data_IF_512053934178
#
_entry.id   IF_512053934178
#
_cell.length_a   1.000
_cell.length_b   1.000
_cell.length_c   1.000
_cell.angle_alpha   90.00
_cell.angle_beta   90.00
_cell.angle_gamma   90.00
#
_symmetry.space_group_name_H-M   'P 1'
#
loop_
_entity.id
_entity.type
_entity.pdbx_description
1 polymer ?
#
# COMPACT_ATOMS: atom_id res chain seq x y z
N UNK A 1 70.26 -35.80 43.66
CA UNK A 1 70.75 -36.09 42.48
C UNK A 1 70.54 -36.13 41.49
N UNK A 2 70.74 -35.24 40.16
CA UNK A 2 70.28 -35.16 39.11
C UNK A 2 68.39 -34.87 38.85
N UNK A 3 68.72 -32.85 38.89
CA UNK A 3 68.64 -32.42 37.50
C UNK A 3 67.94 -32.71 36.21
N UNK A 4 66.78 -32.92 35.77
CA UNK A 4 66.01 -32.92 34.89
C UNK A 4 65.72 -31.31 33.95
N UNK A 5 66.36 -31.03 33.19
CA UNK A 5 65.71 -30.00 32.45
C UNK A 5 64.67 -29.94 31.84
N UNK A 6 63.86 -29.38 32.07
CA UNK A 6 62.16 -29.02 32.19
C UNK A 6 62.12 -28.01 30.49
N UNK A 7 62.53 -28.19 29.88
CA UNK A 7 62.75 -27.51 28.36
C UNK A 7 61.09 -26.88 28.03
N UNK A 8 60.65 -26.03 28.64
CA UNK A 8 59.13 -25.08 28.19
C UNK A 8 58.99 -24.59 27.22
N UNK A 9 58.49 -25.55 26.25
CA UNK A 9 58.53 -25.41 25.28
C UNK A 9 56.95 -24.15 24.85
N UNK A 10 57.87 -22.77 24.88
CA UNK A 10 56.52 -21.76 25.08
C UNK A 10 56.48 -21.90 23.56
N UNK A 11 54.89 -22.49 23.61
CA UNK A 11 54.18 -22.33 22.15
C UNK A 11 53.08 -21.05 22.37
N UNK A 12 53.97 -20.00 21.53
CA UNK A 12 53.45 -18.83 21.41
C UNK A 12 52.47 -19.43 20.42
N UNK A 13 50.79 -19.15 21.07
CA UNK A 13 49.62 -19.40 20.50
C UNK A 13 49.28 -17.88 20.17
N UNK A 14 49.71 -17.61 18.90
CA UNK A 14 49.19 -16.14 18.44
C UNK A 14 47.63 -16.58 18.06
N UNK A 15 47.10 -15.98 19.14
CA UNK A 15 45.45 -15.67 18.86
C UNK A 15 45.44 -14.38 17.85
N UNK A 16 45.40 -15.21 16.76
CA UNK A 16 45.21 -14.40 15.41
C UNK A 16 43.10 -14.12 15.73
N UNK A 17 42.62 -13.00 16.19
CA UNK A 17 41.77 -12.44 16.33
C UNK A 17 41.54 -12.21 14.93
N UNK A 18 40.65 -12.73 14.07
CA UNK A 18 40.53 -12.33 13.30
C UNK A 18 38.84 -11.11 13.26
N UNK A 19 39.64 -9.82 13.29
CA UNK A 19 38.37 -8.97 13.33
C UNK A 19 37.29 -9.56 12.14
N UNK A 20 36.47 -10.38 11.97
CA UNK A 20 35.28 -10.79 11.39
C UNK A 20 34.97 -9.20 11.10
N UNK A 21 35.16 -8.45 10.29
CA UNK A 21 34.08 -7.29 10.02
C UNK A 21 32.92 -7.43 9.29
N UNK A 22 31.71 -8.35 10.13
CA UNK A 22 30.78 -8.47 9.74
C UNK A 22 29.58 -6.94 9.17
N UNK A 23 30.63 -6.81 7.96
CA UNK A 23 29.78 -6.16 7.17
C UNK A 23 28.46 -6.77 6.98
N UNK A 24 27.39 -6.15 7.83
CA UNK A 24 26.24 -6.21 7.76
C UNK A 24 26.04 -5.10 6.19
N UNK A 25 26.01 -6.05 5.09
CA UNK A 25 25.24 -5.30 3.95
C UNK A 25 23.43 -5.37 4.45
N UNK A 26 23.32 -4.22 4.95
CA UNK A 26 21.73 -3.98 5.21
C UNK A 26 21.54 -2.96 4.05
N UNK A 27 21.36 -4.45 3.14
CA UNK A 27 20.56 -4.60 1.94
C UNK A 27 19.54 -4.05 2.44
N UNK A 28 18.97 -2.84 2.30
CA UNK A 28 17.35 -2.45 2.22
C UNK A 28 16.93 -3.80 1.18
N UNK A 29 16.64 -4.84 1.40
CA UNK A 29 15.55 -5.71 0.88
C UNK A 29 14.33 -4.87 0.84
N UNK A 30 13.93 -4.42 0.00
CA UNK A 30 12.73 -3.74 -0.51
C UNK A 30 11.92 -5.17 -0.22
N UNK A 31 10.90 -5.47 1.10
CA UNK A 31 10.08 -5.93 1.58
C UNK A 31 9.60 -6.27 -0.26
N UNK A 32 9.68 -7.39 -1.09
CA UNK A 32 8.54 -7.87 -2.17
C UNK A 32 7.57 -8.54 -0.85
N UNK A 33 6.03 -7.58 -1.56
CA UNK A 33 4.76 -8.04 -0.35
C UNK A 33 4.42 -9.66 -0.17
N UNK A 34 4.42 -9.65 0.85
CA UNK A 34 4.63 -11.21 0.98
C UNK A 34 3.40 -11.80 0.59
N UNK A 35 2.55 -11.10 -0.14
CA UNK A 35 0.98 -11.36 -0.98
C UNK A 35 1.60 -11.32 -2.80
N UNK A 36 2.40 -11.29 -3.16
CA UNK A 36 2.75 -10.94 -4.63
C UNK A 36 2.03 -12.58 -5.10
N UNK A 37 1.01 -12.05 -6.42
CA UNK A 37 0.57 -12.72 -7.12
C UNK A 37 -1.42 -12.57 -6.30
N UNK A 38 -1.19 -11.49 -5.51
CA UNK A 38 -2.89 -11.17 -5.71
C UNK A 38 -3.05 -10.27 -6.91
N UNK A 39 -4.13 -9.64 -7.49
CA UNK A 39 -4.83 -9.50 -8.63
C UNK A 39 -6.19 -8.49 -8.36
N UNK A 40 -6.17 -7.46 -8.61
CA UNK A 40 -7.28 -6.54 -8.26
C UNK A 40 -8.19 -6.38 -9.49
N UNK A 41 -9.46 -6.86 -9.48
CA UNK A 41 -10.30 -6.19 -10.42
C UNK A 41 -11.70 -5.86 -10.26
N UNK A 42 -11.42 -4.46 -10.96
CA UNK A 42 -12.85 -3.41 -10.54
C UNK A 42 -14.27 -3.69 -11.03
N UNK A 43 -15.18 -3.62 -10.64
CA UNK A 43 -16.24 -3.14 -11.48
C UNK A 43 -16.57 -2.30 -11.91
N UNK A 44 -16.02 -1.44 -11.64
CA UNK A 44 -16.05 -0.09 -12.33
C UNK A 44 -15.51 0.56 -12.00
N UNK A 45 -14.30 1.49 -13.16
CA UNK A 45 -13.29 2.36 -12.70
C UNK A 45 -13.53 3.93 -12.82
N UNK A 46 -15.16 4.33 -13.11
CA UNK A 46 -15.67 5.39 -13.08
C UNK A 46 -16.92 5.32 -12.41
N UNK A 47 -16.89 6.00 -11.70
CA UNK A 47 -18.07 6.45 -10.96
C UNK A 47 -18.59 7.86 -11.07
N UNK A 48 -19.45 7.88 -11.44
CA UNK A 48 -20.73 9.27 -12.01
C UNK A 48 -21.66 9.60 -10.85
N UNK A 49 -21.66 10.73 -10.34
CA UNK A 49 -22.27 10.87 -9.20
C UNK A 49 -23.91 12.07 -9.93
N UNK A 50 -23.64 12.01 -10.99
CA UNK A 50 -24.16 12.85 -12.26
C UNK A 50 -24.44 14.37 -11.44
N UNK A 51 -25.71 14.63 -11.13
CA UNK A 51 -26.07 16.22 -10.34
C UNK A 51 -26.06 16.19 -9.30
N UNK A 52 -24.90 17.19 -8.68
CA UNK A 52 -24.87 16.94 -6.93
C UNK A 52 -25.24 18.65 -6.86
N UNK A 53 -25.66 18.94 -5.86
CA UNK A 53 -25.72 20.38 -5.57
C UNK A 53 -24.75 21.01 -4.37
N UNK A 54 -24.22 22.34 -4.68
CA UNK A 54 -23.36 22.52 -3.65
C UNK A 54 -23.70 22.19 -2.02
N UNK A 55 -22.71 21.87 -1.08
CA UNK A 55 -22.82 21.73 0.34
C UNK A 55 -23.40 19.74 0.30
N UNK A 56 -24.15 19.54 -0.81
CA UNK A 56 -24.53 18.29 -0.73
C UNK A 56 -23.46 17.48 -0.69
N UNK A 57 -24.44 15.97 0.33
CA UNK A 57 -23.15 14.92 0.40
C UNK A 57 -23.42 13.94 -0.41
N UNK A 58 -22.47 13.41 -1.11
CA UNK A 58 -22.96 12.41 -2.18
C UNK A 58 -21.56 10.66 -1.87
N UNK A 59 -22.49 9.87 -1.47
CA UNK A 59 -21.75 8.77 -1.50
C UNK A 59 -21.75 7.70 -2.62
N UNK A 60 -21.38 6.74 -2.96
CA UNK A 60 -20.48 5.94 -3.83
C UNK A 60 -19.83 4.79 -3.60
N UNK A 61 -19.95 4.10 -3.91
CA UNK A 61 -18.77 2.59 -3.56
C UNK A 61 -18.57 2.02 -4.82
N UNK A 62 -17.07 1.63 -5.11
CA UNK A 62 -16.24 0.87 -6.17
C UNK A 62 -16.28 -0.56 -5.46
N UNK A 63 -16.81 -1.23 -5.98
CA UNK A 63 -16.44 -2.73 -5.70
C UNK A 63 -15.43 -3.77 -6.12
N UNK A 64 -14.40 -4.18 -5.73
CA UNK A 64 -13.42 -4.73 -6.64
C UNK A 64 -13.53 -6.45 -5.97
N UNK A 65 -13.04 -7.07 -6.85
CA UNK A 65 -12.76 -8.86 -6.61
C UNK A 65 -11.14 -9.09 -6.48
N UNK A 66 -10.65 -10.10 -5.99
CA UNK A 66 -9.77 -10.18 -5.58
C UNK A 66 -9.64 -11.70 -6.73
N UNK A 67 -9.53 -11.23 -8.33
CA UNK A 67 -9.06 -12.56 -9.56
C UNK A 67 -7.33 -13.14 -9.03
N UNK A 68 -6.73 -12.89 -8.34
CA UNK A 68 -5.68 -13.82 -7.87
C UNK A 68 -5.19 -14.88 -7.24
N UNK A 69 -4.70 -15.62 -7.27
CA UNK A 69 -4.26 -16.79 -6.19
C UNK A 69 -3.68 -16.22 -4.39
N UNK A 70 -3.58 -15.06 -4.23
CA UNK A 70 -3.19 -14.80 -3.18
C UNK A 70 -4.15 -13.73 -2.69
N UNK A 71 -3.99 -13.33 -1.03
CA UNK A 71 -4.56 -12.84 -0.86
C UNK A 71 -4.14 -11.06 -1.19
N UNK A 72 -5.37 -10.30 -1.09
CA UNK A 72 -4.88 -8.60 -1.83
C UNK A 72 -5.38 -8.34 -0.63
N UNK A 73 -4.25 -7.42 -0.38
CA UNK A 73 -3.86 -6.21 0.49
C UNK A 73 -4.11 -4.96 0.10
N UNK A 74 -4.96 -3.90 0.41
CA UNK A 74 -5.10 -2.38 0.02
C UNK A 74 -4.22 -1.56 1.27
N UNK A 75 -3.02 -1.25 0.93
CA UNK A 75 -2.30 0.11 1.59
C UNK A 75 -2.33 1.10 1.82
N UNK A 76 -2.87 1.43 1.16
CA UNK A 76 -3.62 3.13 0.69
C UNK A 76 -4.41 2.93 -0.03
N UNK A 77 -5.54 4.42 0.25
CA UNK A 77 -6.38 4.67 -0.27
C UNK A 77 -6.46 6.05 -0.69
N UNK A 78 -6.20 7.16 -1.95
CA UNK A 78 -5.88 8.16 -1.62
C UNK A 78 -7.48 9.01 -2.59
N UNK A 79 -7.93 10.02 -2.11
CA UNK A 79 -8.21 11.18 -3.10
C UNK A 79 -7.84 12.35 -3.50
N UNK A 80 -7.73 13.12 -4.89
CA UNK A 80 -6.99 13.85 -5.13
C UNK A 80 -7.32 15.36 -4.64
N UNK A 81 -8.21 15.49 -4.03
CA UNK A 81 -9.09 16.54 -3.44
C UNK A 81 -9.51 16.16 -1.74
N UNK A 82 -9.28 17.37 -0.88
CA UNK A 82 -10.13 17.56 0.31
C UNK A 82 -12.07 17.33 0.47
N UNK A 83 -12.15 17.71 -0.94
CA UNK A 83 -13.47 17.69 -1.28
C UNK A 83 -14.12 16.16 -1.55
N UNK A 84 -13.47 14.87 -1.46
CA UNK A 84 -13.59 13.25 -1.61
C UNK A 84 -13.04 12.77 -0.59
N UNK A 85 -13.63 12.17 0.69
CA UNK A 85 -13.28 10.86 1.65
C UNK A 85 -13.35 9.95 1.09
N UNK A 86 -12.15 8.91 1.37
CA UNK A 86 -12.41 7.63 1.11
C UNK A 86 -12.41 6.53 2.35
N UNK A 87 -12.99 5.62 2.48
CA UNK A 87 -13.03 4.47 3.34
C UNK A 87 -12.77 3.42 3.00
N UNK A 88 -11.89 2.36 3.61
CA UNK A 88 -11.83 1.20 2.98
C UNK A 88 -11.21 0.45 4.19
N UNK A 89 -11.36 -1.04 3.81
CA UNK A 89 -10.84 -2.03 4.72
C UNK A 89 -9.39 -2.46 4.71
N UNK A 90 -8.45 -2.43 6.09
CA UNK A 90 -7.52 -3.16 5.57
C UNK A 90 -6.82 -4.45 5.59
N UNK A 91 -8.36 -5.37 5.55
CA UNK A 91 -8.04 -6.22 5.78
C UNK A 91 -7.82 -7.27 4.27
N UNK A 92 -7.18 -8.51 4.47
CA UNK A 92 -7.15 -9.19 3.38
C UNK A 92 -8.01 -9.79 2.98
N UNK A 93 -8.19 -9.66 1.75
CA UNK A 93 -9.33 -9.89 0.42
C UNK A 93 -8.87 -11.16 0.22
N UNK A 94 -9.40 -12.37 0.63
CA UNK A 94 -9.03 -13.35 0.46
C UNK A 94 -9.46 -13.89 -1.91
N UNK A 95 -8.48 -14.69 -2.18
CA UNK A 95 -8.64 -15.35 -3.46
C UNK A 95 -10.80 -15.75 -3.57
N UNK A 96 -10.90 -14.95 -4.63
CA UNK A 96 -12.39 -14.88 -5.30
C UNK A 96 -13.53 -13.95 -4.48
N UNK A 97 -12.73 -13.17 -3.23
CA UNK A 97 -13.61 -12.73 -2.61
C UNK A 97 -13.61 -11.17 -3.20
N UNK A 98 -14.48 -10.74 -2.67
CA UNK A 98 -15.08 -8.64 -3.20
C UNK A 98 -14.35 -8.23 -1.91
N UNK A 99 -14.32 -6.89 -2.34
CA UNK A 99 -13.72 -5.79 -1.19
C UNK A 99 -14.44 -4.73 -1.42
N UNK A 100 -14.97 -3.78 -1.07
CA UNK A 100 -15.49 -2.56 -1.49
C UNK A 100 -14.38 -1.22 -0.64
N UNK A 101 -14.43 0.27 -1.40
CA UNK A 101 -13.93 1.26 -1.21
C UNK A 101 -15.38 2.55 -1.40
N UNK A 102 -15.96 3.15 -0.17
CA UNK A 102 -16.99 3.84 0.15
C UNK A 102 -16.32 5.44 -0.36
N UNK A 103 -16.61 5.96 -0.84
CA UNK A 103 -16.21 7.34 -1.47
C UNK A 103 -17.63 8.44 -1.18
N UNK A 104 -17.29 9.06 -0.20
CA UNK A 104 -17.62 10.41 0.09
C UNK A 104 -17.65 11.80 -0.80
N UNK A 105 -18.29 12.29 -1.66
CA UNK A 105 -18.25 13.38 -1.94
C UNK A 105 -18.65 14.86 -1.37
N UNK A 106 -18.56 15.85 -1.45
CA UNK A 106 -19.19 16.92 -0.46
C UNK A 106 -18.38 18.50 -1.42
N UNK A 107 -19.11 18.99 -2.52
CA UNK A 107 -18.26 20.04 -2.74
C UNK A 107 -18.96 21.69 -2.00
N UNK A 108 -17.88 22.12 -1.44
CA UNK A 108 -18.57 23.46 -0.55
C UNK A 108 -18.30 24.85 -0.78
N UNK A 109 -17.37 24.78 -1.76
CA UNK A 109 -16.76 26.30 -2.85
C UNK A 109 -17.45 26.44 -3.69
N UNK A 110 -17.69 27.74 -3.63
CA UNK A 110 -18.53 28.32 -5.27
C UNK A 110 -17.13 27.96 -6.47
N UNK A 111 -15.96 27.69 -6.26
CA UNK A 111 -15.46 27.28 -7.08
C UNK A 111 -15.25 25.83 -7.68
N UNK A 112 -16.21 25.14 -6.96
CA UNK A 112 -16.50 23.64 -7.05
C UNK A 112 -17.52 23.57 -7.84
N UNK A 113 -18.57 24.70 -8.37
CA UNK A 113 -19.59 24.23 -8.94
C UNK A 113 -18.98 24.16 -10.82
N UNK A 114 -19.93 23.30 -11.55
CA UNK A 114 -19.59 22.63 -13.23
C UNK A 114 -18.84 21.35 -12.32
N UNK A 115 -18.86 20.99 -14.24
CA UNK A 115 -18.14 19.52 -14.36
C UNK A 115 -16.77 19.30 -13.32
N UNK A 116 -16.64 18.11 -12.68
CA UNK A 116 -15.42 18.08 -11.74
C UNK A 116 -15.04 16.30 -12.28
N UNK A 117 -14.06 16.38 -12.51
CA UNK A 117 -13.55 14.64 -11.95
C UNK A 117 -12.10 14.59 -10.94
N UNK A 118 -12.27 13.81 -10.36
CA UNK A 118 -11.68 14.10 -9.26
C UNK A 118 -10.58 12.17 -9.47
N UNK A 119 -9.67 12.07 -9.15
CA UNK A 119 -9.02 10.58 -9.45
C UNK A 119 -8.72 10.27 -7.59
N UNK A 120 -9.18 9.26 -7.75
CA UNK A 120 -8.62 8.37 -6.72
C UNK A 120 -7.39 6.80 -6.85
N UNK A 121 -6.91 7.25 -6.12
CA UNK A 121 -5.14 6.59 -6.03
C UNK A 121 -5.61 4.83 -4.98
N UNK A 122 -5.67 3.80 -5.58
CA UNK A 122 -5.68 2.53 -4.67
C UNK A 122 -4.13 2.48 -4.95
N UNK A 123 -3.41 2.20 -3.59
CA UNK A 123 -2.44 0.95 -3.53
C UNK A 123 -2.45 -0.09 -2.72
N UNK A 124 -2.12 -0.90 -3.45
CA UNK A 124 -2.12 -2.88 -3.01
C UNK A 124 -1.37 -3.53 -3.58
N UNK A 125 -0.86 -5.02 -2.76
CA UNK A 125 -0.36 -5.55 -3.22
C UNK A 125 -0.30 -6.39 -4.44
N UNK A 126 -1.48 -5.82 -5.27
CA UNK A 126 -1.38 -6.81 -6.07
C UNK A 126 -0.46 -6.44 -7.59
N UNK A 127 -0.43 -7.52 -8.55
CA UNK A 127 0.49 -7.04 -9.79
C UNK A 127 0.02 -6.10 -10.32
N UNK A 128 -1.05 -5.19 -10.38
CA UNK A 128 -0.92 -3.31 -10.72
C UNK A 128 -1.31 -3.37 -9.46
N UNK A 129 0.22 -2.39 -8.83
CA UNK A 129 0.27 -2.40 -7.10
C UNK A 129 -0.37 -1.07 -7.50
N UNK A 130 -0.64 -0.06 -7.91
CA UNK A 130 -1.32 1.23 -8.17
C UNK A 130 -2.88 0.89 -9.02
N UNK A 131 -3.63 1.50 -8.87
CA UNK A 131 -5.08 1.23 -9.62
C UNK A 131 -5.48 2.91 -9.77
N UNK A 132 -5.78 3.43 -10.79
CA UNK A 132 -6.54 4.59 -10.68
C UNK A 132 -8.32 4.64 -10.86
N UNK A 133 -8.63 5.18 -10.07
CA UNK A 133 -10.13 5.48 -10.09
C UNK A 133 -10.98 6.65 -10.29
N UNK A 134 -11.71 7.22 -10.66
CA UNK A 134 -12.38 8.51 -11.59
C UNK A 134 -13.86 8.35 -10.72
N UNK A 135 -13.81 9.72 -10.21
CA UNK A 135 -14.98 10.03 -9.83
C UNK A 135 -15.38 11.10 -10.53
N UNK A 136 -16.31 11.25 -11.40
CA UNK A 136 -17.10 12.15 -11.57
C UNK A 136 -18.67 12.85 -11.46
N UNK A 137 -18.66 14.13 -11.11
CA UNK A 137 -19.82 14.96 -10.86
C UNK A 137 -20.14 15.99 -11.32
N UNK A 138 -21.35 16.97 -11.71
CA UNK A 138 -21.73 17.68 -12.06
C UNK A 138 -22.44 19.12 -11.18
N UNK A 139 -21.49 19.47 -10.48
CA UNK A 139 -21.89 20.46 -9.61
C UNK A 139 -22.68 21.62 -9.67
N UNK A 140 -23.84 21.98 -9.08
CA UNK A 140 -24.52 23.15 -9.43
C UNK A 140 -24.98 24.15 -7.92
N UNK A 141 -25.39 25.11 -8.21
CA UNK A 141 -25.97 25.94 -7.07
C UNK A 141 -27.29 25.41 -6.78
N UNK A 142 -27.45 25.52 -5.99
CA UNK A 142 -29.08 25.71 -5.37
C UNK A 142 -30.01 26.81 -6.23
#
# INVERSE_FOLDING_TARGET
MKRICVLIVLALAVSFCAAQNNKQNSKTETATPAYAGAEIQFDKSVCNLGTVKLNEVVTDTFTFTNVGKKPLLLYNVTAACSCTKVEFSTAPVMPGKTGTIKVIFSATKPDDVGARTKRITVDSNAKSDRVILTLKANVVMD
#
